data_IF_389615821420
#
_entry.id   IF_389615821420
#
_cell.length_a   1.000
_cell.length_b   1.000
_cell.length_c   1.000
_cell.angle_alpha   90.00
_cell.angle_beta   90.00
_cell.angle_gamma   90.00
#
_symmetry.space_group_name_H-M   'P 1'
#
loop_
_entity.id
_entity.type
_entity.pdbx_description
1 polymer ?
#
# COMPACT_ATOMS: atom_id res chain seq x y z
N UNK A 1 5.05 8.65 36.95
CA UNK A 1 5.24 8.27 35.46
C UNK A 1 3.69 8.38 34.88
N UNK A 2 3.73 9.17 33.81
CA UNK A 2 2.27 9.46 33.29
C UNK A 2 2.44 8.85 31.86
N UNK A 3 2.46 6.99 31.76
CA UNK A 3 1.57 6.92 30.61
C UNK A 3 0.55 7.26 29.92
N UNK A 4 1.34 8.16 28.75
CA UNK A 4 0.34 8.78 27.70
C UNK A 4 -0.22 7.72 27.08
N UNK A 5 -1.51 7.55 27.13
CA UNK A 5 -2.22 6.70 26.27
C UNK A 5 -1.59 6.80 24.78
N UNK A 6 -1.24 5.58 24.02
CA UNK A 6 -0.71 5.67 22.41
C UNK A 6 -1.68 6.29 22.06
N UNK A 7 -1.63 7.74 20.92
CA UNK A 7 -2.43 8.42 20.54
C UNK A 7 -2.91 7.15 19.65
N UNK A 8 -4.21 6.86 19.14
CA UNK A 8 -4.65 6.02 18.44
C UNK A 8 -4.45 6.50 17.25
N UNK A 9 -4.47 7.27 16.68
CA UNK A 9 -3.78 7.56 15.08
C UNK A 9 -2.08 7.97 15.00
N UNK A 10 -1.54 7.72 15.96
CA UNK A 10 -0.10 7.51 15.27
C UNK A 10 0.36 5.91 15.03
N UNK A 11 -0.49 4.95 15.16
CA UNK A 11 -0.42 3.75 15.12
C UNK A 11 -1.50 3.28 13.87
N UNK A 12 -2.27 3.96 12.88
CA UNK A 12 -2.58 3.16 12.14
C UNK A 12 -1.70 3.36 10.76
N UNK A 13 -2.10 1.95 10.17
CA UNK A 13 -1.59 2.23 8.90
C UNK A 13 -2.62 1.97 7.87
N UNK A 14 -2.07 3.04 6.69
CA UNK A 14 -2.59 3.40 5.59
C UNK A 14 -2.38 2.40 4.42
N UNK A 15 -3.40 1.26 4.28
CA UNK A 15 -3.00 0.45 2.81
C UNK A 15 -3.06 1.40 1.71
N UNK A 16 -2.52 0.94 0.64
CA UNK A 16 -2.49 1.11 -0.72
C UNK A 16 -2.16 0.26 -1.51
N UNK A 17 -3.47 -0.23 -2.20
CA UNK A 17 -3.94 -0.95 -3.28
C UNK A 17 -3.62 -0.45 -4.41
N UNK A 18 -2.52 -0.90 -5.81
CA UNK A 18 -2.09 -0.13 -6.66
C UNK A 18 -2.36 -1.32 -7.69
N UNK A 19 -2.99 -1.33 -8.89
CA UNK A 19 -3.17 -1.63 -10.37
C UNK A 19 -1.61 -1.28 -10.92
N UNK A 20 -0.49 -1.69 -11.22
CA UNK A 20 0.59 -1.03 -12.04
C UNK A 20 0.71 -1.18 -13.54
N UNK A 21 -0.30 -2.29 -13.88
CA UNK A 21 -0.49 -2.57 -15.09
C UNK A 21 -1.40 -0.98 -15.91
N UNK A 22 -2.67 -1.03 -15.18
CA UNK A 22 -3.58 0.38 -15.31
C UNK A 22 -2.95 1.86 -14.92
N UNK A 23 -2.14 1.71 -14.06
CA UNK A 23 -1.17 2.77 -13.40
C UNK A 23 0.29 2.78 -13.44
N UNK A 24 1.09 2.64 -14.07
CA UNK A 24 2.64 2.31 -14.51
C UNK A 24 3.45 2.98 -13.42
N UNK A 25 4.30 2.73 -12.85
CA UNK A 25 5.61 3.22 -11.81
C UNK A 25 6.07 4.01 -12.64
N UNK A 26 5.93 5.80 -12.24
CA UNK A 26 7.13 6.59 -12.61
C UNK A 26 7.91 6.12 -13.31
N UNK A 27 8.35 6.49 -14.33
CA UNK A 27 10.13 5.64 -15.01
C UNK A 27 11.38 6.85 -14.27
N UNK A 28 12.20 5.86 -14.08
CA UNK A 28 13.37 6.39 -13.50
C UNK A 28 13.09 6.91 -12.05
N UNK A 29 12.02 6.26 -11.87
CA UNK A 29 12.40 6.10 -10.30
C UNK A 29 12.11 5.03 -9.03
N UNK A 30 12.49 5.02 -7.96
CA UNK A 30 13.41 4.02 -7.08
C UNK A 30 11.70 3.44 -6.48
N UNK A 31 12.04 2.60 -6.15
CA UNK A 31 10.48 1.85 -5.04
C UNK A 31 10.95 2.69 -3.38
N UNK A 32 11.83 3.50 -2.86
CA UNK A 32 11.75 4.13 -2.12
C UNK A 32 11.53 5.52 -2.49
N UNK A 33 12.16 6.44 -3.20
CA UNK A 33 11.07 7.63 -4.07
C UNK A 33 9.80 7.71 -3.80
N UNK A 34 9.51 6.52 -4.55
CA UNK A 34 7.87 6.15 -5.14
C UNK A 34 7.11 6.07 -3.69
N UNK A 35 7.32 5.16 -2.66
CA UNK A 35 6.68 5.14 -1.47
C UNK A 35 6.84 5.86 -0.67
N UNK A 36 8.06 7.16 -0.89
CA UNK A 36 8.15 8.17 -0.08
C UNK A 36 7.20 9.53 -0.89
N UNK A 37 6.81 9.86 -1.92
CA UNK A 37 6.26 10.41 -2.64
C UNK A 37 4.79 10.09 -1.85
N UNK A 38 4.60 9.14 -2.36
CA UNK A 38 2.81 8.29 -1.89
C UNK A 38 2.37 8.43 -0.07
N UNK A 39 3.52 8.58 0.48
CA UNK A 39 3.67 8.74 2.17
C UNK A 39 3.27 10.37 2.10
N UNK A 40 4.15 11.37 1.35
CA UNK A 40 3.70 12.20 1.53
C UNK A 40 2.55 12.88 1.32
N UNK A 41 1.76 12.74 0.30
CA UNK A 41 0.79 12.89 -0.81
C UNK A 41 -0.53 12.43 0.26
N UNK A 42 -0.72 11.37 1.04
CA UNK A 42 -1.35 10.82 2.15
C UNK A 42 -1.36 11.92 3.38
N UNK A 43 0.20 12.06 3.65
CA UNK A 43 0.50 12.87 5.00
C UNK A 43 -0.64 14.24 4.78
N UNK A 44 -0.53 14.49 3.48
CA UNK A 44 -0.83 15.99 3.39
C UNK A 44 -2.27 16.18 3.16
N UNK A 45 -3.17 14.49 3.10
CA UNK A 45 -4.43 14.89 3.45
C UNK A 45 -5.20 13.91 4.50
N UNK A 46 -3.98 13.92 5.66
CA UNK A 46 -4.19 14.12 6.65
C UNK A 46 -4.85 12.51 7.15
N UNK A 47 -4.27 11.47 6.42
CA UNK A 47 -3.87 10.19 6.31
C UNK A 47 -2.44 10.04 7.05
N UNK A 48 -2.53 8.52 7.88
CA UNK A 48 -1.13 8.32 8.64
C UNK A 48 0.19 8.33 7.66
N UNK A 49 1.18 8.27 7.86
CA UNK A 49 2.57 8.64 6.42
C UNK A 49 3.12 6.66 7.31
N UNK A 50 2.38 6.25 8.06
CA UNK A 50 2.66 4.73 8.10
C UNK A 50 1.77 3.69 7.02
N UNK A 51 2.21 3.73 5.75
CA UNK A 51 1.85 3.31 4.60
C UNK A 51 1.98 1.79 4.22
N UNK A 52 1.36 0.66 3.78
CA UNK A 52 1.78 -0.06 3.23
C UNK A 52 1.08 -0.18 1.65
N UNK A 53 2.04 -0.61 0.45
CA UNK A 53 1.74 -0.99 -0.72
C UNK A 53 1.55 -1.76 -1.19
N UNK A 54 0.83 -2.19 -1.83
CA UNK A 54 0.99 -3.41 -2.85
C UNK A 54 0.72 -3.25 -4.32
N UNK A 55 1.38 -3.32 -4.91
CA UNK A 55 1.80 -3.09 -6.02
C UNK A 55 1.34 -4.63 -6.88
N UNK A 56 -0.02 -4.78 -8.06
CA UNK A 56 -0.23 -6.00 -8.52
C UNK A 56 -0.09 -5.90 -9.79
N UNK A 57 1.26 -6.66 -10.64
CA UNK A 57 1.70 -6.94 -11.53
C UNK A 57 0.64 -8.10 -12.63
N UNK A 58 0.92 -7.99 -13.63
CA UNK A 58 0.76 -9.32 -14.76
C UNK A 58 1.68 -9.57 -14.77
N UNK A 59 1.20 -11.31 -14.12
CA UNK A 59 2.47 -12.37 -14.14
C UNK A 59 3.08 -13.19 -15.50
N UNK A 60 1.70 -13.06 -16.86
CA UNK A 60 1.95 -13.68 -17.75
C UNK A 60 3.18 -12.38 -18.87
N UNK A 61 3.05 -11.39 -18.44
CA UNK A 61 4.09 -10.08 -19.05
C UNK A 61 5.28 -10.27 -18.48
N UNK A 62 6.49 -10.30 -19.53
CA UNK A 62 7.92 -10.66 -19.11
C UNK A 62 8.30 -8.77 -19.36
N UNK A 63 9.23 -8.13 -18.37
CA UNK A 63 9.89 -7.17 -18.32
C UNK A 63 10.58 -6.74 -17.66
N UNK A 64 11.69 -5.87 -17.83
CA UNK A 64 12.60 -5.45 -16.91
C UNK A 64 12.45 -4.99 -16.00
N UNK A 65 11.36 -4.34 -15.57
CA UNK A 65 10.52 -4.03 -13.41
C UNK A 65 10.79 -5.03 -13.00
N UNK A 66 10.12 -5.87 -13.78
CA UNK A 66 9.76 -7.51 -13.17
C UNK A 66 10.85 -8.39 -12.62
N UNK A 67 11.84 -7.88 -13.23
CA UNK A 67 13.01 -9.35 -13.37
C UNK A 67 13.62 -8.52 -12.44
N UNK A 68 13.60 -7.29 -11.90
CA UNK A 68 14.51 -6.09 -10.89
C UNK A 68 13.47 -6.16 -9.73
N UNK A 69 12.52 -6.40 -9.83
CA UNK A 69 12.18 -6.31 -8.55
C UNK A 69 10.92 -7.41 -8.04
N UNK A 70 11.45 -8.76 -8.72
CA UNK A 70 11.19 -9.68 -7.67
C UNK A 70 12.39 -10.51 -7.92
N UNK A 71 13.65 -9.87 -8.10
CA UNK A 71 15.38 -10.18 -7.35
C UNK A 71 15.20 -9.78 -5.66
N UNK A 72 16.76 -9.93 -5.50
CA UNK A 72 16.53 -9.87 -4.32
C UNK A 72 15.79 -8.56 -3.70
N UNK A 73 15.01 -7.97 -2.55
CA UNK A 73 14.49 -6.98 -2.02
C UNK A 73 15.74 -5.98 -1.59
N UNK A 74 16.00 -5.21 -2.50
CA UNK A 74 16.89 -3.97 -2.35
C UNK A 74 16.24 -2.52 -1.34
N UNK A 75 14.72 -2.62 -1.36
CA UNK A 75 14.58 -1.26 -1.15
C UNK A 75 14.46 -1.33 0.64
N UNK A 76 13.82 -0.46 1.34
CA UNK A 76 13.79 -0.51 2.46
C UNK A 76 12.07 -0.21 2.86
N UNK A 77 11.58 0.35 1.74
CA UNK A 77 10.54 1.03 2.37
C UNK A 77 9.47 -0.78 1.79
N UNK A 78 7.86 -0.14 2.70
CA UNK A 78 7.13 -1.21 2.63
C UNK A 78 6.09 -1.14 1.43
N UNK A 79 6.91 -0.89 -0.17
CA UNK A 79 6.49 -1.55 -1.38
C UNK A 79 6.42 -3.15 -1.52
N UNK A 80 5.53 -3.98 -2.05
CA UNK A 80 5.39 -5.23 -2.30
C UNK A 80 4.81 -5.30 -3.67
N UNK A 81 5.66 -6.03 -4.25
CA UNK A 81 5.25 -6.61 -5.94
C UNK A 81 4.37 -7.47 -5.74
N UNK A 82 2.93 -7.79 -6.17
CA UNK A 82 2.73 -9.14 -6.36
C UNK A 82 1.97 -9.78 -7.56
N UNK A 83 2.32 -10.82 -7.93
CA UNK A 83 1.78 -11.36 -9.15
C UNK A 83 0.49 -12.05 -9.29
N UNK A 84 -0.39 -11.20 -10.21
CA UNK A 84 -2.11 -11.14 -10.18
C UNK A 84 -2.55 -11.39 -11.04
N UNK A 85 -1.47 -12.06 -12.40
CA UNK A 85 -2.52 -12.66 -13.62
C UNK A 85 -3.10 -11.38 -14.76
N UNK A 86 -3.94 -11.60 -15.55
CA UNK A 86 -4.59 -11.10 -16.26
C UNK A 86 -5.22 -10.02 -15.54
N UNK A 87 -6.20 -8.85 -16.33
CA UNK A 87 -6.87 -7.73 -15.75
C UNK A 87 -7.65 -8.20 -14.63
N UNK A 88 -8.48 -9.38 -15.64
CA UNK A 88 -9.83 -9.62 -14.52
C UNK A 88 -9.50 -10.34 -13.11
N UNK A 89 -7.88 -11.52 -12.78
CA UNK A 89 -7.36 -11.20 -11.85
C UNK A 89 -6.66 -10.60 -11.27
N UNK A 90 -5.98 -9.50 -11.97
CA UNK A 90 -5.45 -8.90 -10.99
C UNK A 90 -6.38 -7.59 -9.79
N UNK A 91 -7.94 -7.80 -10.79
CA UNK A 91 -9.34 -6.80 -10.31
C UNK A 91 -9.63 -8.07 -8.91
N UNK A 92 -9.98 -9.22 -9.31
CA UNK A 92 -10.46 -10.48 -8.10
C UNK A 92 -9.59 -10.14 -7.07
N UNK A 93 -7.76 -10.25 -7.32
CA UNK A 93 -7.16 -10.18 -6.16
C UNK A 93 -6.94 -8.99 -5.53
N UNK A 94 -6.91 -7.91 -6.08
CA UNK A 94 -6.98 -6.23 -5.03
C UNK A 94 -8.51 -6.33 -4.56
N UNK A 95 -9.62 -6.82 -4.74
CA UNK A 95 -10.82 -6.79 -3.96
C UNK A 95 -10.70 -7.87 -2.94
N UNK A 96 -10.21 -8.69 -2.95
CA UNK A 96 -10.06 -9.84 -2.28
C UNK A 96 -9.06 -8.96 -0.53
N UNK A 97 -7.95 -8.72 -1.05
CA UNK A 97 -7.25 -8.06 -0.38
C UNK A 97 -7.73 -7.12 0.27
N UNK A 98 -7.98 -6.09 -0.53
CA UNK A 98 -8.95 -5.17 0.41
C UNK A 98 -9.90 -5.22 1.27
N UNK A 99 -11.07 -6.68 0.96
CA UNK A 99 -12.19 -7.21 2.15
C UNK A 99 -11.08 -7.55 3.01
N UNK A 100 -9.79 -8.43 2.77
CA UNK A 100 -9.33 -9.31 4.15
C UNK A 100 -8.91 -7.53 5.08
N UNK A 101 -7.88 -6.96 4.48
CA UNK A 101 -7.40 -5.74 4.86
C UNK A 101 -8.50 -5.31 6.07
N UNK A 102 -9.49 -5.02 5.53
CA UNK A 102 -11.31 -4.44 6.33
C UNK A 102 -11.66 -5.23 7.00
N UNK A 103 -11.57 -6.80 7.10
CA UNK A 103 -11.48 -7.53 8.21
C UNK A 103 -10.77 -7.42 8.97
N UNK A 104 -9.80 -7.80 8.91
CA UNK A 104 -8.63 -7.87 10.09
C UNK A 104 -8.28 -6.22 10.36
N UNK A 105 -8.14 -4.91 9.57
CA UNK A 105 -8.31 -4.06 10.45
C UNK A 105 -9.02 -3.50 11.46
N UNK A 106 -8.67 -3.30 12.42
CA UNK A 106 -9.69 -3.09 14.14
C UNK A 106 -10.83 -1.69 12.97
N UNK A 107 -11.88 -2.04 13.07
CA UNK A 107 -12.81 -1.13 13.05
C UNK A 107 -12.94 -0.18 14.18
N UNK A 108 -12.27 1.05 14.40
CA UNK A 108 -13.00 1.98 15.22
C UNK A 108 -13.80 2.71 14.67
N UNK A 109 -15.04 2.07 16.14
CA UNK A 109 -16.29 2.71 16.11
C UNK A 109 -16.13 4.07 15.79
N UNK A 110 -16.75 4.63 14.34
CA UNK A 110 -16.87 6.22 14.88
C UNK A 110 -17.18 6.63 15.79
N UNK A 111 -16.69 7.13 16.91
CA UNK A 111 -16.75 8.19 17.83
C UNK A 111 -17.62 9.03 17.12
N UNK A 112 -19.03 8.94 17.36
CA UNK A 112 -19.69 9.76 17.24
C UNK A 112 -19.82 11.10 18.59
N UNK A 113 -18.53 11.82 18.04
CA UNK A 113 -18.51 13.28 19.54
C UNK A 113 -20.24 13.51 19.65
N UNK A 114 -20.75 13.05 20.51
CA UNK A 114 -22.20 13.27 20.96
C UNK A 114 -21.45 14.74 21.39
N UNK A 115 -22.90 15.70 20.61
CA UNK A 115 -23.47 16.50 21.35
C UNK A 115 -24.52 16.27 21.85
#
# INVERSE_FOLDING_TARGET
>A
MDQSVPDPYKEAVTPVFWDAEDCPFPPCSTPDEIYNSIASALLEREFSDKVTVWAYLDDDKKGSWRDALLADKTWASRIYFLPAGDKASRRIRMANDILLWARESPCRPFQEYLL
#
